data_IF_234307469928
#
_entry.id   IF_234307469928
#
_cell.length_a   1.000
_cell.length_b   1.000
_cell.length_c   1.000
_cell.angle_alpha   90.00
_cell.angle_beta   90.00
_cell.angle_gamma   90.00
#
_symmetry.space_group_name_H-M   'P 1'
#
loop_
_entity.id
_entity.type
_entity.pdbx_description
1 polymer ?
#
# COMPACT_ATOMS: atom_id res chain seq x y z
N UNK A 1 -1.44 -31.72 3.86
CA UNK A 1 -1.49 -30.75 4.80
C UNK A 1 -1.13 -29.67 3.99
N UNK A 2 -1.52 -28.82 3.07
CA UNK A 2 -1.08 -27.86 2.17
C UNK A 2 -0.07 -27.25 2.50
N UNK A 3 0.81 -26.89 1.26
CA UNK A 3 2.22 -26.14 1.39
C UNK A 3 2.04 -25.01 1.56
N UNK A 4 2.76 -24.41 3.10
CA UNK A 4 2.59 -23.54 3.48
C UNK A 4 3.24 -22.61 2.74
N UNK A 5 2.50 -21.07 2.25
CA UNK A 5 2.79 -20.30 1.31
C UNK A 5 3.62 -19.02 1.96
N UNK A 6 4.34 -18.18 1.72
CA UNK A 6 4.73 -16.72 1.93
C UNK A 6 3.83 -15.97 1.28
N UNK A 7 3.05 -15.54 1.72
CA UNK A 7 1.89 -14.30 1.29
C UNK A 7 2.08 -12.81 1.29
N UNK A 8 2.56 -12.33 0.58
CA UNK A 8 3.06 -10.72 0.67
C UNK A 8 1.55 -9.84 0.50
N UNK A 9 1.16 -9.04 1.23
CA UNK A 9 -0.48 -8.81 1.20
C UNK A 9 -0.14 -7.14 1.44
N UNK A 10 -0.37 -5.86 0.09
CA UNK A 10 -0.35 -4.50 -0.16
C UNK A 10 -2.14 -4.74 0.66
N UNK A 11 -2.12 -3.75 2.06
CA UNK A 11 -3.44 -2.94 2.42
C UNK A 11 -3.61 -1.77 1.56
N UNK A 12 -4.47 -1.43 1.06
CA UNK A 12 -5.14 -0.24 0.88
C UNK A 12 -5.93 0.40 1.92
N UNK A 13 -6.10 1.75 1.74
CA UNK A 13 -6.70 2.91 2.36
C UNK A 13 -8.04 2.01 2.16
N UNK A 14 -8.86 1.99 2.17
CA UNK A 14 -10.00 1.55 2.36
C UNK A 14 -9.67 0.15 3.50
N UNK A 15 -8.98 -0.10 3.47
CA UNK A 15 -8.46 -1.15 4.86
C UNK A 15 -7.66 -0.35 6.43
N UNK A 16 -7.57 0.67 6.04
CA UNK A 16 -7.61 1.61 7.31
C UNK A 16 -8.69 2.96 7.57
N UNK A 17 -9.24 3.13 6.56
CA UNK A 17 -10.16 4.06 6.53
C UNK A 17 -11.48 3.53 6.07
N UNK A 18 -12.48 2.99 6.19
CA UNK A 18 -13.70 2.80 5.85
C UNK A 18 -14.58 3.88 5.57
N UNK A 19 -14.41 5.14 6.44
CA UNK A 19 -16.08 6.56 6.31
C UNK A 19 -14.96 7.40 6.06
N UNK A 20 -15.14 7.98 4.63
CA UNK A 20 -13.74 9.25 4.86
C UNK A 20 -14.44 10.29 5.65
N UNK A 21 -15.70 10.72 6.23
CA UNK A 21 -16.35 11.69 7.17
C UNK A 21 -16.07 11.08 8.55
N UNK A 22 -15.22 9.74 8.86
CA UNK A 22 -15.14 9.34 10.04
C UNK A 22 -13.61 8.84 10.33
N UNK A 23 -12.76 9.98 10.03
CA UNK A 23 -11.06 9.18 10.22
C UNK A 23 -10.43 9.75 11.77
N UNK A 24 -11.35 9.41 12.80
CA UNK A 24 -10.62 9.37 13.82
C UNK A 24 -9.59 8.43 14.48
N UNK A 25 -8.52 8.26 14.75
CA UNK A 25 -7.52 7.38 14.83
C UNK A 25 -8.65 6.19 15.95
N UNK A 26 -9.56 6.37 16.34
CA UNK A 26 -10.19 4.70 16.81
C UNK A 26 -10.69 3.90 15.94
N UNK A 27 -11.29 5.30 15.08
CA UNK A 27 -12.01 4.68 13.56
C UNK A 27 -11.18 3.81 12.37
N UNK A 28 -9.89 4.31 12.35
CA UNK A 28 -8.55 4.05 12.08
C UNK A 28 -8.22 2.42 12.31
N UNK A 29 -8.24 2.41 13.67
CA UNK A 29 -8.05 1.01 14.84
C UNK A 29 -9.04 -0.28 14.22
N UNK A 30 -10.45 0.23 13.85
CA UNK A 30 -11.81 -0.04 14.28
C UNK A 30 -11.57 -1.28 12.37
N UNK A 31 -11.05 -0.36 11.60
CA UNK A 31 -10.38 -0.70 10.65
C UNK A 31 -9.78 -1.40 10.21
N UNK A 32 -8.47 -1.33 10.66
CA UNK A 32 -7.40 -2.27 11.05
C UNK A 32 -7.88 -3.55 11.61
N UNK A 33 -8.69 -3.59 12.65
CA UNK A 33 -9.37 -4.79 13.40
C UNK A 33 -10.01 -5.87 12.58
N UNK A 34 -10.82 -5.13 11.82
CA UNK A 34 -11.50 -5.92 10.73
C UNK A 34 -10.41 -6.92 9.59
N UNK A 35 -9.36 -5.46 9.04
CA UNK A 35 -8.41 -6.35 7.81
C UNK A 35 -7.74 -7.51 8.71
N UNK A 36 -7.33 -7.23 9.95
CA UNK A 36 -6.31 -7.78 10.75
C UNK A 36 -7.18 -9.29 10.66
N UNK A 37 -8.72 -9.33 11.31
CA UNK A 37 -9.35 -10.72 11.00
C UNK A 37 -9.01 -11.68 9.88
N UNK A 38 -9.34 -10.73 8.49
CA UNK A 38 -8.91 -11.68 7.83
C UNK A 38 -7.46 -12.36 7.55
N UNK A 39 -6.64 -11.54 8.07
CA UNK A 39 -5.58 -11.78 8.43
C UNK A 39 -5.34 -13.49 8.79
N UNK A 40 -5.56 -13.19 10.23
CA UNK A 40 -5.42 -14.58 11.19
C UNK A 40 -5.82 -15.39 10.16
N UNK A 41 -6.97 -15.61 9.97
CA UNK A 41 -7.21 -17.07 8.78
C UNK A 41 -6.58 -16.95 7.96
N UNK A 42 -5.69 -16.87 7.41
CA UNK A 42 -4.50 -17.38 6.22
C UNK A 42 -3.30 -17.40 7.45
N UNK A 43 -3.25 -17.25 8.46
CA UNK A 43 -2.18 -17.80 9.72
C UNK A 43 -2.72 -18.85 10.40
N UNK A 44 -3.72 -18.89 10.26
CA UNK A 44 -4.45 -20.56 11.32
C UNK A 44 -4.29 -21.36 9.99
N UNK A 45 -4.50 -20.76 8.62
CA UNK A 45 -4.29 -21.89 7.59
C UNK A 45 -2.85 -22.80 7.10
N UNK A 46 -1.75 -22.00 8.46
CA UNK A 46 -0.56 -22.15 8.07
C UNK A 46 0.68 -21.52 7.00
N UNK A 47 0.10 -20.34 6.50
CA UNK A 47 0.69 -19.30 5.53
C UNK A 47 1.49 -18.66 6.33
N UNK A 48 2.63 -17.65 5.82
CA UNK A 48 3.35 -17.08 6.49
C UNK A 48 3.21 -15.75 5.59
N UNK A 49 3.17 -14.74 6.11
CA UNK A 49 2.41 -13.41 6.25
C UNK A 49 3.54 -12.16 5.95
N UNK A 50 3.57 -11.50 5.18
CA UNK A 50 4.16 -9.98 5.38
C UNK A 50 3.08 -9.00 4.71
N UNK A 51 3.15 -7.74 5.93
CA UNK A 51 2.21 -7.12 4.92
C UNK A 51 2.86 -5.74 5.16
N UNK A 52 2.25 -5.11 3.87
CA UNK A 52 2.56 -3.45 3.18
C UNK A 52 1.21 -2.67 3.43
N UNK A 53 1.30 -1.67 3.96
CA UNK A 53 -0.08 -0.79 3.82
C UNK A 53 0.15 0.90 3.23
N UNK A 54 -0.63 0.98 2.82
CA UNK A 54 -0.87 2.83 2.67
C UNK A 54 -0.99 3.63 4.00
N UNK A 55 -0.59 4.86 3.45
CA UNK A 55 -0.42 6.08 4.17
C UNK A 55 -1.04 6.94 4.03
N UNK A 56 -1.17 7.13 2.68
CA UNK A 56 -2.11 8.61 1.86
C UNK A 56 -2.82 9.48 2.70
N UNK A 57 -4.38 9.29 3.41
CA UNK A 57 -4.42 10.13 4.06
C UNK A 57 -3.48 10.46 5.50
N UNK A 58 -3.27 9.64 6.21
CA UNK A 58 -2.63 9.31 7.36
C UNK A 58 -1.19 10.58 7.37
N UNK A 59 -0.77 10.31 5.93
CA UNK A 59 0.76 11.07 5.89
C UNK A 59 0.38 12.79 6.11
N UNK A 60 -0.77 12.84 4.81
CA UNK A 60 -1.33 13.91 4.81
C UNK A 60 -2.20 14.76 5.78
N UNK A 61 -2.63 13.89 6.96
CA UNK A 61 -3.23 14.54 8.13
C UNK A 61 -1.94 14.64 9.34
N UNK A 62 -0.88 14.23 9.34
CA UNK A 62 0.74 14.29 9.91
C UNK A 62 1.17 15.63 9.17
N UNK A 63 1.37 15.88 8.09
CA UNK A 63 1.49 17.24 7.19
C UNK A 63 0.68 18.21 7.73
N UNK A 64 -0.36 18.23 7.44
CA UNK A 64 -1.44 19.43 7.90
C UNK A 64 -0.99 19.88 9.49
N UNK A 65 -1.02 18.65 10.67
CA UNK A 65 -0.70 18.69 11.88
C UNK A 65 0.41 19.60 12.00
N UNK A 66 1.77 19.25 11.10
CA UNK A 66 2.96 19.76 11.18
C UNK A 66 2.64 21.25 10.76
N UNK A 67 1.95 21.75 9.43
CA UNK A 67 1.93 23.01 9.00
C UNK A 67 1.18 23.79 10.01
N UNK A 68 0.31 23.85 10.80
CA UNK A 68 -0.56 24.45 11.84
C UNK A 68 0.74 24.83 12.51
N UNK A 69 1.29 23.83 13.40
CA UNK A 69 2.16 23.83 14.36
C UNK A 69 3.14 25.10 13.93
N UNK A 70 3.28 25.19 12.54
CA UNK A 70 4.29 25.95 12.26
C UNK A 70 4.99 27.17 12.55
N UNK A 71 4.09 27.97 13.16
CA UNK A 71 4.42 29.33 14.01
C UNK A 71 4.91 29.14 15.51
N UNK A 72 4.99 27.64 15.80
CA UNK A 72 5.26 27.56 17.34
C UNK A 72 6.50 26.52 17.17
N UNK A 73 6.81 25.56 16.41
CA UNK A 73 7.61 24.65 15.99
C UNK A 73 7.91 24.53 14.93
N UNK A 74 9.40 24.01 14.19
CA UNK A 74 9.83 23.70 13.03
C UNK A 74 9.14 22.77 12.28
N UNK A 75 9.24 22.69 10.73
CA UNK A 75 7.93 21.84 9.59
C UNK A 75 8.99 20.70 9.77
N UNK A 76 8.17 19.38 9.82
CA UNK A 76 8.59 18.04 9.32
C UNK A 76 8.46 17.94 8.09
N UNK A 77 9.85 17.23 8.01
CA UNK A 77 9.51 16.97 6.09
C UNK A 77 8.90 15.83 5.84
N UNK A 78 8.59 16.07 4.60
CA UNK A 78 7.09 14.58 4.26
C UNK A 78 7.92 13.34 4.14
N UNK A 79 9.32 13.20 4.26
CA UNK A 79 9.81 11.86 4.49
C UNK A 79 10.06 11.32 6.37
N UNK A 80 9.89 12.05 6.40
CA UNK A 80 9.59 11.77 8.22
C UNK A 80 8.14 11.50 9.05
N UNK A 81 6.90 12.45 8.20
CA UNK A 81 5.58 12.23 8.17
C UNK A 81 5.15 10.71 7.96
N UNK A 82 6.19 10.41 6.69
CA UNK A 82 6.19 8.90 6.43
C UNK A 82 6.59 7.66 7.48
N UNK A 83 7.81 8.35 7.70
CA UNK A 83 8.51 7.74 9.31
C UNK A 83 7.57 7.38 10.30
N UNK A 84 6.87 8.35 10.83
CA UNK A 84 5.66 8.75 11.79
C UNK A 84 4.78 7.73 11.68
N UNK A 85 3.91 7.92 10.33
CA UNK A 85 2.94 7.08 9.92
C UNK A 85 3.16 5.59 10.05
N UNK A 86 4.50 5.37 9.28
CA UNK A 86 4.68 3.66 9.74
C UNK A 86 4.45 3.14 10.98
N UNK A 87 5.26 3.97 12.27
CA UNK A 87 4.97 3.86 13.88
C UNK A 87 3.54 3.70 14.02
N UNK A 88 2.64 4.97 13.66
CA UNK A 88 1.58 4.86 14.19
C UNK A 88 0.67 3.71 13.19
N UNK A 89 0.61 3.36 12.07
CA UNK A 89 -0.03 2.30 11.42
C UNK A 89 0.59 0.87 12.00
N UNK A 90 1.92 0.46 11.76
CA UNK A 90 2.24 -0.37 12.00
C UNK A 90 1.82 -0.89 13.81
N UNK A 91 1.57 0.03 14.63
CA UNK A 91 1.75 -0.02 16.16
C UNK A 91 0.04 -0.53 16.26
N UNK A 92 -1.01 -0.03 15.37
CA UNK A 92 -2.59 -0.50 15.35
C UNK A 92 -2.20 -1.61 14.65
N UNK A 93 -2.07 -1.94 13.54
CA UNK A 93 -2.06 -3.47 13.21
C UNK A 93 -1.14 -4.32 14.03
N UNK A 94 -0.65 -4.18 14.50
CA UNK A 94 0.51 -5.41 15.22
C UNK A 94 -0.61 -5.58 16.43
N UNK A 95 -1.22 -4.42 17.58
CA UNK A 95 -2.06 -4.35 18.25
C UNK A 95 -3.48 -5.69 17.78
N UNK A 96 -3.76 -5.15 16.34
CA UNK A 96 -5.05 -5.18 15.95
C UNK A 96 -4.84 -7.17 15.57
N UNK A 97 -3.74 -7.17 14.92
CA UNK A 97 -3.22 -8.60 14.73
C UNK A 97 -3.27 -9.71 16.40
N UNK A 98 -2.72 -9.00 17.34
CA UNK A 98 -2.64 -9.81 18.16
C UNK A 98 -3.60 -10.15 19.46
N UNK A 99 -4.54 -8.83 19.10
CA UNK A 99 -6.10 -9.20 19.69
C UNK A 99 -6.96 -9.95 18.72
N UNK A 100 -6.62 -9.84 17.86
CA UNK A 100 -7.59 -11.20 16.42
C UNK A 100 -6.91 -12.60 16.86
N UNK A 101 -5.57 -12.75 17.08
CA UNK A 101 -5.00 -14.11 17.65
C UNK A 101 -5.03 -14.11 18.62
N UNK A 102 -5.90 -14.17 19.27
CA UNK A 102 -5.85 -13.98 21.25
C UNK A 102 -7.39 -14.93 21.50
N UNK A 103 -8.18 -13.98 20.35
CA UNK A 103 -9.55 -14.87 20.09
C UNK A 103 -9.38 -16.10 19.13
N UNK A 104 -8.78 -17.05 18.70
CA UNK A 104 -8.30 -18.18 18.38
C UNK A 104 -7.19 -18.68 18.93
N UNK A 105 -7.05 -18.05 20.37
CA UNK A 105 -6.00 -19.10 20.79
C UNK A 105 -4.77 -19.71 20.04
N UNK A 106 -4.15 -18.52 19.44
CA UNK A 106 -3.03 -18.13 18.84
C UNK A 106 -2.17 -17.04 19.74
N UNK A 107 -1.41 -17.28 19.14
CA UNK A 107 0.41 -16.48 19.94
C UNK A 107 1.54 -16.06 19.24
N UNK A 108 1.37 -15.92 18.02
CA UNK A 108 2.12 -15.85 16.70
C UNK A 108 3.45 -14.01 17.18
N UNK A 109 4.30 -14.24 16.89
CA UNK A 109 5.37 -13.10 16.96
C UNK A 109 4.89 -12.00 15.82
N UNK A 110 5.07 -10.52 15.93
CA UNK A 110 4.34 -9.66 14.98
C UNK A 110 5.24 -8.56 15.19
N UNK A 111 5.52 -8.34 14.00
CA UNK A 111 6.47 -6.93 14.61
C UNK A 111 6.71 -6.14 13.14
N UNK A 112 6.78 -4.70 13.55
CA UNK A 112 6.80 -3.44 12.66
C UNK A 112 7.91 -3.26 12.14
N UNK A 113 8.69 -3.07 11.16
CA UNK A 113 10.01 -2.98 10.49
C UNK A 113 9.67 -1.69 10.00
N UNK A 114 10.71 -0.19 10.79
CA UNK A 114 10.77 0.77 10.27
C UNK A 114 11.86 0.70 8.98
N UNK A 115 10.97 1.10 7.82
CA UNK A 115 11.66 0.84 6.01
C UNK A 115 11.41 1.74 5.55
N UNK A 116 13.01 2.10 5.08
CA UNK A 116 13.37 2.92 4.07
C UNK A 116 13.49 2.24 2.70
N UNK A 117 12.96 3.02 1.86
CA UNK A 117 13.34 2.43 0.12
C UNK A 117 14.25 3.45 -0.49
N UNK A 118 15.30 2.67 -1.53
CA UNK A 118 15.64 3.59 -1.92
C UNK A 118 15.00 3.79 -3.75
N UNK A 119 15.07 5.06 -3.42
CA UNK A 119 14.68 5.72 -5.28
C UNK A 119 15.78 6.30 -6.28
N UNK A 120 15.37 6.70 -7.25
CA UNK A 120 16.31 7.13 -8.31
C UNK A 120 16.11 8.92 -7.72
N UNK A 121 17.74 9.19 -7.51
CA UNK A 121 17.25 10.77 -7.39
C UNK A 121 17.05 11.65 -8.27
N UNK A 122 16.95 11.30 -9.78
CA UNK A 122 16.77 11.57 -11.08
C UNK A 122 15.36 10.98 -11.28
N UNK A 123 14.70 10.53 -10.73
CA UNK A 123 13.24 9.95 -11.17
C UNK A 123 12.15 11.38 -11.33
N UNK A 124 11.62 11.52 -12.77
CA UNK A 124 11.09 12.40 -13.79
C UNK A 124 9.65 12.80 -12.14
N UNK A 125 9.36 12.13 -11.56
CA UNK A 125 8.27 12.53 -10.56
C UNK A 125 8.79 13.43 -9.63
N UNK A 126 9.74 13.64 -9.11
CA UNK A 126 10.22 15.03 -8.17
C UNK A 126 10.44 16.46 -8.90
N UNK A 127 9.81 16.19 -10.44
CA UNK A 127 9.58 17.42 -11.33
C UNK A 127 7.89 17.89 -11.79
N UNK A 128 7.41 16.43 -11.67
CA UNK A 128 6.18 16.81 -11.93
C UNK A 128 5.35 15.58 -10.95
N UNK A 129 5.28 15.81 -9.91
CA UNK A 129 4.36 15.86 -8.60
C UNK A 129 2.85 14.83 -9.55
N UNK A 130 2.08 13.98 -9.17
CA UNK A 130 1.27 13.38 -9.10
C UNK A 130 0.47 12.38 -8.14
N UNK A 131 1.14 12.28 -7.09
CA UNK A 131 0.55 11.42 -5.95
C UNK A 131 0.15 11.90 -5.15
N UNK A 132 -1.79 12.13 -4.76
CA UNK A 132 -2.10 12.84 -4.10
C UNK A 132 -2.31 12.36 -2.52
N UNK A 133 -2.15 13.08 -1.66
CA UNK A 133 -2.02 13.27 -0.04
C UNK A 133 -3.27 13.93 0.65
N UNK A 134 -3.02 13.53 1.76
CA UNK A 134 -4.45 14.27 2.90
C UNK A 134 -6.07 14.36 2.28
N UNK A 135 -6.45 14.92 2.79
CA UNK A 135 -8.25 15.01 2.92
C UNK A 135 -8.11 15.74 1.45
N UNK A 136 -9.46 15.43 0.88
CA UNK A 136 -10.10 16.25 -0.06
C UNK A 136 -10.12 17.84 0.38
N UNK A 137 -9.93 18.71 -1.09
CA UNK A 137 -10.42 20.37 -0.06
C UNK A 137 -11.17 21.06 -1.47
N UNK A 138 -12.11 22.09 -0.69
CA UNK A 138 -12.51 22.87 -1.62
C UNK A 138 -11.58 23.14 -2.86
N UNK A 139 -12.03 23.83 -3.87
CA UNK A 139 -11.42 24.64 -4.90
C UNK A 139 -10.70 25.89 -4.74
N UNK A 140 -11.64 26.54 -3.86
CA UNK A 140 -11.17 27.83 -2.82
C UNK A 140 -9.89 27.38 -2.01
N UNK A 141 -9.95 26.69 -1.43
CA UNK A 141 -8.74 26.13 -0.51
C UNK A 141 -7.67 25.51 -1.21
N UNK A 142 -7.99 25.27 -2.30
CA UNK A 142 -6.93 24.40 -3.35
C UNK A 142 -6.19 25.88 -4.14
N UNK A 143 -7.22 26.91 -4.38
CA UNK A 143 -6.35 28.08 -5.01
C UNK A 143 -5.65 28.67 -3.95
N UNK A 144 -6.13 29.00 -3.06
CA UNK A 144 -5.27 30.06 -1.68
C UNK A 144 -4.26 28.55 -1.17
N UNK A 145 -3.77 27.47 -0.91
CA UNK A 145 -2.63 27.11 -1.13
C UNK A 145 -1.67 27.25 -2.23
N UNK A 146 -2.17 26.91 -3.08
CA UNK A 146 -1.39 26.80 -4.35
C UNK A 146 -0.72 28.62 -4.71
N UNK A 147 -1.20 29.35 -4.04
CA UNK A 147 -0.57 30.96 -4.02
C UNK A 147 0.27 31.04 -2.95
N UNK A 148 -0.70 30.77 -1.31
CA UNK A 148 0.14 30.85 -0.03
C UNK A 148 1.27 29.87 -0.06
N UNK A 149 1.13 28.76 -0.49
CA UNK A 149 2.02 27.65 0.15
C UNK A 149 2.86 27.33 -0.82
N UNK A 150 2.49 26.98 -2.47
CA UNK A 150 2.77 26.81 -3.18
C UNK A 150 2.89 25.49 -3.26
N UNK A 151 1.76 24.64 -3.31
CA UNK A 151 1.52 23.57 -3.10
C UNK A 151 1.05 22.54 -4.81
N UNK A 152 1.15 21.89 -5.04
CA UNK A 152 1.29 21.15 -6.37
C UNK A 152 0.02 21.03 -5.63
N UNK A 153 -1.49 20.70 -6.52
CA UNK A 153 -2.28 20.48 -6.61
C UNK A 153 -3.30 19.84 -7.79
N UNK A 154 -3.98 18.76 -7.42
CA UNK A 154 -4.82 18.12 -8.58
C UNK A 154 -6.10 17.65 -8.37
N UNK A 155 -7.19 18.04 -9.38
CA UNK A 155 -8.41 17.91 -9.06
C UNK A 155 -8.51 16.08 -9.17
N UNK A 156 -8.77 15.27 -8.50
CA UNK A 156 -9.25 13.87 -8.03
C UNK A 156 -11.04 13.19 -8.54
N UNK A 157 -10.67 13.30 -9.72
CA UNK A 157 -11.94 12.32 -10.32
C UNK A 157 -12.74 13.41 -10.28
N UNK A 158 -13.57 14.34 -9.69
CA UNK A 158 -14.53 14.95 -9.21
C UNK A 158 -14.79 15.01 -7.54
N UNK A 159 -14.23 14.35 -7.21
CA UNK A 159 -14.17 14.74 -5.38
C UNK A 159 -13.62 15.47 -4.78
N UNK A 160 -13.37 16.26 -5.62
CA UNK A 160 -12.41 17.64 -4.68
C UNK A 160 -10.89 17.28 -5.29
N UNK A 161 -10.25 18.43 -4.35
CA UNK A 161 -9.22 18.73 -4.77
C UNK A 161 -7.58 18.50 -4.11
N UNK A 162 -6.78 17.87 -4.37
CA UNK A 162 -5.84 17.08 -3.16
C UNK A 162 -4.28 17.85 -3.61
N UNK A 163 -3.41 17.72 -2.53
CA UNK A 163 -1.95 18.24 -2.97
C UNK A 163 -1.24 17.20 -3.26
N UNK A 164 0.08 17.22 -4.51
CA UNK A 164 0.64 16.34 -4.98
C UNK A 164 1.56 16.16 -4.61
N UNK A 165 2.36 14.92 -4.33
CA UNK A 165 4.09 14.99 -4.35
C UNK A 165 4.76 13.92 -5.31
N UNK A 166 6.00 13.86 -5.41
CA UNK A 166 6.89 12.95 -5.89
C UNK A 166 6.24 11.58 -5.42
N UNK A 167 6.15 10.27 -6.39
CA UNK A 167 6.21 9.24 -6.30
C UNK A 167 6.80 8.44 -7.06
N UNK A 168 8.29 8.51 -6.84
CA UNK A 168 9.38 7.95 -7.69
C UNK A 168 9.20 6.21 -7.18
N UNK A 169 9.55 5.58 -8.12
CA UNK A 169 9.51 4.44 -8.58
C UNK A 169 11.05 3.48 -7.39
N UNK A 170 10.42 2.87 -6.39
CA UNK A 170 11.08 1.88 -5.31
C UNK A 170 12.03 1.09 -6.46
N UNK A 171 13.35 1.54 -5.81
CA UNK A 171 14.52 0.40 -6.67
C UNK A 171 15.16 -0.23 -5.52
N UNK A 172 15.57 -0.45 -4.39
CA UNK A 172 15.25 -1.50 -3.27
C UNK A 172 14.86 -1.39 -2.05
N UNK A 173 14.86 -2.39 -1.46
CA UNK A 173 14.40 -1.65 0.34
C UNK A 173 15.65 -2.48 1.20
N UNK A 174 15.67 -1.10 2.14
CA UNK A 174 17.48 -1.26 2.47
C UNK A 174 16.73 -2.28 3.91
N UNK A 175 16.15 -2.41 4.31
CA UNK A 175 15.70 -3.61 5.38
C UNK A 175 15.17 -4.94 5.15
N UNK A 176 15.27 -5.17 3.91
CA UNK A 176 15.32 -6.42 3.27
C UNK A 176 15.40 -7.67 3.87
N UNK A 177 17.14 -7.70 4.22
CA UNK A 177 17.47 -9.05 5.08
C UNK A 177 17.15 -8.88 6.66
N UNK A 178 16.45 -7.92 6.97
CA UNK A 178 15.97 -7.87 8.20
C UNK A 178 14.47 -8.39 8.19
N UNK A 179 13.78 -7.82 7.44
CA UNK A 179 12.48 -8.57 7.36
C UNK A 179 12.46 -9.85 6.44
N UNK A 180 13.50 -10.59 5.85
CA UNK A 180 13.86 -11.99 5.22
C UNK A 180 14.10 -12.62 6.68
N UNK A 181 15.21 -12.16 7.51
CA UNK A 181 15.17 -12.78 8.78
C UNK A 181 14.39 -13.03 9.54
N UNK A 182 13.28 -12.17 10.16
CA UNK A 182 12.15 -12.48 10.48
C UNK A 182 10.92 -13.45 10.16
N UNK A 183 10.82 -13.61 8.62
CA UNK A 183 9.97 -14.19 7.70
C UNK A 183 10.37 -15.51 8.31
N UNK A 184 11.89 -15.91 7.84
CA UNK A 184 12.25 -16.97 8.43
C UNK A 184 11.89 -17.94 9.45
N UNK A 185 11.88 -16.52 10.49
CA UNK A 185 11.72 -17.38 11.79
C UNK A 185 10.37 -17.18 12.03
N UNK A 186 9.29 -17.18 11.16
CA UNK A 186 7.94 -17.72 11.64
C UNK A 186 7.24 -16.47 12.21
N UNK A 187 8.06 -14.80 12.03
CA UNK A 187 7.61 -13.82 12.53
C UNK A 187 6.80 -12.96 11.36
N UNK A 188 5.10 -12.19 11.63
CA UNK A 188 4.64 -11.62 10.78
C UNK A 188 4.94 -10.73 11.14
N UNK A 189 5.30 -9.94 10.08
CA UNK A 189 6.06 -8.85 8.99
C UNK A 189 4.91 -7.50 8.55
N UNK A 190 5.25 -6.35 9.37
CA UNK A 190 4.54 -5.14 8.79
C UNK A 190 6.10 -4.40 8.34
N UNK A 191 5.94 -4.35 7.19
CA UNK A 191 6.97 -3.41 6.59
C UNK A 191 6.53 -2.37 4.96
N UNK A 192 7.79 -1.51 4.54
CA UNK A 192 7.22 -1.10 3.59
C UNK A 192 6.04 0.27 3.98
N UNK A 193 5.48 0.42 4.52
CA UNK A 193 4.67 1.26 5.60
C UNK A 193 4.68 2.16 4.73
N UNK A 194 3.36 3.02 4.29
CA UNK A 194 3.43 4.11 3.21
C UNK A 194 4.14 3.65 1.89
N UNK A 195 4.61 3.00 1.48
CA UNK A 195 5.71 2.12 0.48
C UNK A 195 6.86 2.38 0.93
N UNK A 196 7.44 2.84 2.16
CA UNK A 196 8.94 2.98 2.50
C UNK A 196 9.01 4.12 2.47
N UNK A 197 9.76 4.99 3.56
CA UNK A 197 10.61 6.30 3.77
C UNK A 197 11.20 6.27 2.56
N UNK A 198 11.15 7.40 1.45
CA UNK A 198 12.50 7.46 0.52
C UNK A 198 13.69 8.20 0.66
N UNK A 199 14.84 7.69 0.34
CA UNK A 199 16.30 7.62 0.72
C UNK A 199 16.76 7.38 -0.57
N UNK A 200 17.78 8.54 -1.23
CA UNK A 200 19.05 8.36 -2.13
C UNK A 200 20.42 7.68 -1.66
N UNK A 201 20.81 6.62 -2.04
CA UNK A 201 22.02 6.22 -1.53
C UNK A 201 23.22 7.10 -2.85
N UNK A 202 24.06 7.87 -1.54
CA UNK A 202 25.12 8.58 -2.22
C UNK A 202 26.74 7.51 -2.69
N UNK A 203 27.03 8.54 -2.90
CA UNK A 203 28.19 7.80 -4.16
C UNK A 203 29.21 7.21 -3.15
N UNK A 204 29.47 7.66 -1.89
CA UNK A 204 30.21 7.05 -0.27
C UNK A 204 28.82 6.28 0.22
N UNK A 205 27.98 5.43 -0.46
CA UNK A 205 27.56 4.69 0.20
C UNK A 205 26.11 5.23 1.14
N UNK A 206 26.25 6.27 1.72
CA UNK A 206 25.16 6.82 2.73
C UNK A 206 23.80 6.91 2.27
N UNK A 207 22.81 7.32 2.91
CA UNK A 207 21.54 7.68 3.01
C UNK A 207 21.14 8.84 2.79
N UNK A 208 20.09 9.52 2.29
CA UNK A 208 19.47 11.13 2.27
C UNK A 208 18.07 10.82 1.88
N UNK A 209 17.48 11.05 3.13
CA UNK A 209 15.92 11.08 2.86
C UNK A 209 15.65 12.23 2.00
N UNK A 210 14.07 11.50 1.14
CA UNK A 210 13.72 13.02 -0.03
C UNK A 210 12.27 13.21 0.22
N UNK A 211 11.89 14.33 0.05
CA UNK A 211 10.20 14.29 0.65
C UNK A 211 9.63 13.65 -0.65
N UNK A 212 8.94 12.68 -0.79
CA UNK A 212 8.11 11.81 -1.17
C UNK A 212 7.47 10.66 -0.86
N UNK A 213 6.51 10.41 -1.75
CA UNK A 213 5.34 8.80 -1.26
C UNK A 213 5.52 8.13 -2.04
N UNK A 214 5.91 6.58 -1.95
CA UNK A 214 6.64 5.68 -2.87
C UNK A 214 4.93 5.12 -2.99
N UNK A 215 4.80 4.35 -4.46
CA UNK A 215 3.06 3.71 -4.34
C UNK A 215 3.51 2.31 -3.17
N UNK A 216 2.78 2.66 -2.57
CA UNK A 216 2.72 0.74 -1.88
C UNK A 216 2.74 -0.24 -2.65
N UNK A 217 1.65 -0.33 -3.41
CA UNK A 217 1.42 -1.49 -4.33
C UNK A 217 3.08 -1.77 -4.96
N UNK A 218 3.91 -0.84 -5.54
CA UNK A 218 4.77 -1.22 -6.27
C UNK A 218 5.86 -1.57 -5.13
N UNK A 219 6.32 -1.02 -4.11
CA UNK A 219 6.95 -1.27 -2.97
C UNK A 219 6.54 -2.38 -2.53
N UNK A 220 5.58 -3.22 -2.40
CA UNK A 220 4.73 -4.31 -1.62
C UNK A 220 5.14 -5.47 -2.78
N UNK A 221 4.89 -5.20 -4.04
CA UNK A 221 5.60 -6.13 -5.29
C UNK A 221 7.12 -6.11 -5.31
N UNK A 222 8.13 -5.36 -5.09
CA UNK A 222 9.54 -5.24 -5.27
C UNK A 222 9.69 -6.17 -3.78
N UNK A 223 9.07 -5.98 -2.37
CA UNK A 223 9.29 -6.69 -1.65
C UNK A 223 8.93 -8.45 -1.67
N UNK A 224 7.99 -8.32 -2.47
CA UNK A 224 7.05 -9.96 -2.81
C UNK A 224 8.27 -10.28 -3.61
N UNK A 225 9.07 -10.08 -4.77
CA UNK A 225 9.58 -10.35 -5.84
C UNK A 225 11.14 -10.81 -5.02
N UNK A 226 11.59 -9.49 -4.43
CA UNK A 226 13.23 -10.17 -3.69
C UNK A 226 12.66 -11.39 -2.47
N UNK A 227 11.77 -11.35 -1.69
CA UNK A 227 11.36 -12.59 -0.57
C UNK A 227 10.55 -13.88 -1.44
N UNK A 228 10.52 -13.51 -2.56
CA UNK A 228 10.52 -14.48 -3.25
C UNK A 228 9.00 -15.51 -2.76
N UNK A 229 8.16 -14.56 -2.56
CA UNK A 229 6.74 -14.89 -2.36
C UNK A 229 6.05 -15.77 -3.15
N UNK A 230 5.25 -16.83 -2.45
CA UNK A 230 4.52 -17.37 -3.13
C UNK A 230 3.24 -17.00 -3.78
N UNK A 231 2.81 -15.72 -2.95
CA UNK A 231 1.84 -15.19 -3.56
C UNK A 231 1.90 -13.46 -3.45
N UNK A 232 1.65 -13.00 -3.86
CA UNK A 232 1.31 -11.29 -3.50
C UNK A 232 0.11 -10.86 -3.79
N UNK A 233 -0.15 -10.05 -2.66
CA UNK A 233 -2.09 -10.03 -2.90
C UNK A 233 -2.39 -8.38 -2.42
N UNK A 234 -2.80 -7.65 -3.59
CA UNK A 234 -3.52 -6.17 -3.27
C UNK A 234 -4.66 -6.06 -2.83
N UNK A 235 -4.79 -5.95 -1.60
CA UNK A 235 -5.87 -5.53 -1.18
C UNK A 235 -6.73 -4.35 -1.67
N UNK A 236 -7.83 -3.76 -2.42
CA UNK A 236 -8.37 -3.03 -2.98
C UNK A 236 -10.04 -2.75 -2.40
N UNK A 237 -10.66 -2.65 -2.87
CA UNK A 237 -12.37 -1.68 -2.36
C UNK A 237 -13.36 -2.80 -3.34
N UNK A 238 -12.74 -3.44 -4.27
CA UNK A 238 -13.87 -4.03 -5.05
C UNK A 238 -13.31 -5.85 -4.83
N UNK A 239 -14.09 -6.53 -4.62
CA UNK A 239 -14.23 -7.76 -5.03
C UNK A 239 -13.24 -8.67 -6.00
N UNK A 240 -13.69 -7.97 -7.25
CA UNK A 240 -13.09 -8.52 -8.19
C UNK A 240 -12.57 -7.61 -9.25
N UNK A 241 -11.41 -8.00 -10.36
CA UNK A 241 -10.62 -7.00 -11.33
C UNK A 241 -12.22 -7.38 -12.18
N UNK A 242 -12.78 -5.93 -12.79
CA UNK A 242 -13.83 -5.90 -14.11
C UNK A 242 -13.22 -4.96 -14.68
N UNK A 243 -13.42 -5.73 -16.50
CA UNK A 243 -13.84 -4.97 -17.53
C UNK A 243 -14.76 -4.04 -17.40
N UNK A 244 -15.38 -2.75 -18.65
CA UNK A 244 -16.00 -2.06 -18.26
C UNK A 244 -16.56 -1.80 -17.15
N UNK A 245 -15.76 -1.29 -15.86
CA UNK A 245 -15.95 -1.26 -15.04
C UNK A 245 -17.26 0.02 -14.95
N UNK A 246 -18.46 0.21 -14.07
CA UNK A 246 -19.17 0.78 -13.77
C UNK A 246 -20.62 1.00 -15.29
N UNK A 247 -19.76 0.22 -16.43
CA UNK A 247 -21.17 -0.09 -17.89
C UNK A 247 -22.11 -0.98 -17.50
N UNK A 248 -23.00 -0.77 -18.19
CA UNK A 248 -24.21 -1.82 -18.14
C UNK A 248 -23.62 -3.41 -18.82
N UNK A 249 -22.51 -3.04 -19.14
CA UNK A 249 -21.93 -4.63 -19.81
C UNK A 249 -20.15 -4.96 -18.97
N UNK A 250 -20.37 -4.46 -17.80
CA UNK A 250 -19.07 -4.67 -16.77
C UNK A 250 -19.07 -6.08 -16.43
N UNK A 251 -17.64 -6.91 -17.05
CA UNK A 251 -17.50 -8.07 -16.78
C UNK A 251 -16.55 -8.08 -15.64
N UNK A 252 -16.63 -8.94 -14.52
CA UNK A 252 -15.57 -9.62 -13.56
C UNK A 252 -14.62 -10.47 -13.98
N UNK A 253 -13.46 -10.26 -13.33
CA UNK A 253 -12.43 -11.34 -14.05
C UNK A 253 -12.25 -12.40 -13.20
N UNK A 254 -12.08 -13.76 -13.05
CA UNK A 254 -11.80 -14.90 -12.56
C UNK A 254 -10.13 -14.91 -12.06
N UNK A 255 -9.88 -15.62 -13.30
CA UNK A 255 -8.53 -15.95 -13.39
C UNK A 255 -7.61 -15.45 -14.54
N UNK A 256 -7.22 -14.59 -15.10
CA UNK A 256 -6.22 -14.44 -16.40
C UNK A 256 -4.91 -14.28 -16.52
N UNK A 257 -4.49 -14.79 -17.33
CA UNK A 257 -2.46 -14.54 -17.69
C UNK A 257 -2.28 -13.00 -17.79
N UNK A 258 -0.88 -13.04 -18.22
CA UNK A 258 -0.33 -12.07 -18.36
C UNK A 258 -0.65 -11.94 -19.92
N UNK A 259 -1.07 -12.41 -20.75
CA UNK A 259 -1.60 -11.99 -21.96
C UNK A 259 -3.15 -11.21 -22.04
N UNK A 260 -3.94 -11.94 -21.64
CA UNK A 260 -5.00 -10.98 -20.93
C UNK A 260 -5.11 -9.85 -20.70
N UNK A 261 -4.02 -9.85 -19.37
CA UNK A 261 -3.92 -8.48 -19.24
C UNK A 261 -3.06 -7.35 -19.76
N UNK A 262 -2.30 -7.83 -20.67
CA UNK A 262 -1.46 -6.76 -21.87
C UNK A 262 -2.67 -6.61 -22.40
N UNK A 263 -3.65 -7.64 -23.17
CA UNK A 263 -4.68 -6.66 -24.22
C UNK A 263 -5.54 -6.26 -23.70
N UNK A 264 -6.05 -6.38 -21.72
CA UNK A 264 -6.93 -5.64 -21.42
C UNK A 264 -6.29 -3.77 -21.19
N UNK A 265 -5.24 -3.82 -20.65
CA UNK A 265 -4.49 -2.66 -20.81
C UNK A 265 -4.52 -1.92 -21.78
N UNK A 266 -4.26 -2.54 -23.24
CA UNK A 266 -4.10 -1.84 -24.09
C UNK A 266 -5.33 -1.22 -24.71
N UNK A 267 -6.40 -2.26 -24.91
CA UNK A 267 -8.12 -1.73 -24.84
C UNK A 267 -8.39 -0.44 -23.62
N UNK A 268 -7.70 -0.59 -22.21
CA UNK A 268 -7.95 0.74 -22.14
C UNK A 268 -9.12 0.19 -21.12
N UNK A 269 -9.52 -0.83 -20.64
CA UNK A 269 -10.16 -1.09 -19.56
C UNK A 269 -9.85 -0.68 -18.30
N UNK A 270 -8.27 -0.72 -17.47
CA UNK A 270 -8.25 -0.32 -16.23
C UNK A 270 -7.87 1.47 -16.13
N UNK A 271 -8.37 1.82 -14.95
CA UNK A 271 -8.26 3.72 -14.80
C UNK A 271 -6.64 3.21 -14.23
N UNK A 272 -6.24 4.70 -14.80
CA UNK A 272 -5.38 5.22 -14.85
C UNK A 272 -4.50 5.86 -12.88
N UNK A 273 -5.62 6.31 -12.47
CA UNK A 273 -5.52 6.18 -11.00
C UNK A 273 -5.80 5.42 -9.92
N UNK A 274 -6.03 4.13 -10.39
CA UNK A 274 -6.47 3.24 -9.39
C UNK A 274 -6.25 1.66 -10.01
N UNK A 275 -6.81 1.06 -10.46
CA UNK A 275 -6.79 -0.20 -11.34
C UNK A 275 -5.40 -0.47 -12.66
N UNK A 276 -5.28 0.11 -13.05
CA UNK A 276 -4.16 0.05 -13.86
C UNK A 276 -2.63 -0.22 -13.42
N UNK A 277 -2.51 0.94 -12.10
CA UNK A 277 -1.28 0.49 -11.39
C UNK A 277 -1.22 -1.17 -10.90
N UNK A 278 -2.38 -1.15 -10.39
CA UNK A 278 -2.35 -2.53 -9.69
C UNK A 278 -2.26 -3.78 -10.47
N UNK A 279 -2.81 -3.92 -11.71
CA UNK A 279 -2.68 -4.50 -13.28
C UNK A 279 -0.89 -4.63 -13.09
N UNK A 280 -0.35 -3.14 -13.39
CA UNK A 280 1.02 -3.50 -13.50
C UNK A 280 1.80 -4.10 -12.77
N UNK A 281 1.61 -3.94 -11.29
CA UNK A 281 2.33 -4.14 -10.39
C UNK A 281 2.77 -5.91 -10.27
N UNK A 282 1.29 -6.51 -10.68
CA UNK A 282 0.58 -8.06 -10.78
C UNK A 282 1.56 -8.25 -11.64
N UNK A 283 1.22 -7.81 -13.06
CA UNK A 283 2.06 -8.18 -14.22
C UNK A 283 3.74 -8.15 -14.11
N UNK A 284 4.20 -7.49 -13.47
CA UNK A 284 5.08 -7.44 -13.07
C UNK A 284 5.80 -8.36 -12.08
N UNK A 285 5.15 -8.53 -11.02
CA UNK A 285 5.45 -9.71 -10.25
C UNK A 285 5.19 -11.61 -10.85
N UNK A 286 3.81 -11.20 -11.44
CA UNK A 286 3.97 -12.55 -11.97
C UNK A 286 4.94 -13.23 -12.94
N UNK A 287 5.55 -12.56 -14.05
CA UNK A 287 6.00 -12.27 -14.44
C UNK A 287 7.71 -12.29 -14.29
N UNK A 288 8.13 -11.93 -13.32
CA UNK A 288 9.40 -12.36 -12.66
C UNK A 288 9.39 -13.34 -11.95
N UNK A 289 8.88 -13.42 -11.15
CA UNK A 289 8.94 -15.09 -10.33
C UNK A 289 7.86 -16.29 -10.75
N UNK A 290 7.01 -16.17 -11.96
CA UNK A 290 5.98 -17.37 -12.15
C UNK A 290 4.76 -17.41 -11.03
N UNK A 291 4.91 -16.77 -9.69
CA UNK A 291 4.05 -17.03 -8.76
C UNK A 291 2.77 -16.18 -9.30
N UNK A 292 1.99 -16.65 -7.98
CA UNK A 292 0.44 -15.98 -8.41
C UNK A 292 0.60 -14.54 -7.88
N UNK A 293 -0.24 -13.44 -8.68
CA UNK A 293 -0.86 -12.63 -8.31
C UNK A 293 -2.33 -12.71 -7.53
N UNK A 294 -3.33 -11.99 -6.59
CA UNK A 294 -4.09 -11.97 -6.30
C UNK A 294 -4.37 -10.37 -5.92
N UNK A 295 -6.15 -10.16 -6.64
CA UNK A 295 -6.48 -8.78 -6.20
C UNK A 295 -7.80 -9.47 -5.66
N UNK A 296 -8.25 -8.75 -4.81
CA UNK A 296 -9.49 -8.95 -3.87
C UNK A 296 -9.64 -7.34 -2.95
N UNK A 297 -10.64 -7.87 -2.01
CA UNK A 297 -10.77 -6.75 -0.70
C UNK A 297 -10.59 -7.48 0.35
N UNK A 298 -10.35 -6.51 1.45
CA UNK A 298 -9.64 -7.73 2.75
C UNK A 298 -10.80 -8.54 3.00
N UNK A 299 -12.54 -8.93 3.18
CA UNK A 299 -12.64 -9.69 3.29
C UNK A 299 -13.13 -11.21 2.55
N UNK A 300 -12.39 -10.81 1.23
CA UNK A 300 -12.33 -11.73 0.26
C UNK A 300 -10.81 -12.60 0.25
N UNK A 301 -9.89 -12.29 1.15
CA UNK A 301 -8.32 -12.41 0.89
C UNK A 301 -8.42 -13.75 1.45
N UNK A 302 -8.99 -14.49 2.26
CA UNK A 302 -8.87 -16.25 2.59
C UNK A 302 -10.06 -16.86 1.43
N UNK A 303 -11.19 -16.31 0.90
CA UNK A 303 -11.96 -16.63 -0.17
C UNK A 303 -11.04 -16.73 -1.16
N UNK A 304 -10.30 -16.11 -1.40
CA UNK A 304 -9.80 -15.96 -2.82
C UNK A 304 -8.98 -17.32 -3.43
N UNK A 305 -7.78 -17.61 -1.94
CA UNK A 305 -7.25 -19.11 -1.93
C UNK A 305 -7.91 -20.06 -1.97
N UNK A 306 -9.26 -19.91 -1.30
CA UNK A 306 -10.07 -21.44 -1.15
C UNK A 306 -11.24 -21.75 -1.76
N UNK A 307 -12.05 -20.54 -2.20
CA UNK A 307 -13.27 -20.50 -2.34
C UNK A 307 -13.90 -19.78 -3.66
N UNK A 308 -12.46 -19.85 -4.62
CA UNK A 308 -13.34 -19.24 -6.21
C UNK A 308 -13.14 -17.61 -5.88
N UNK A 309 -12.88 -17.01 -4.88
CA UNK A 309 -12.92 -15.36 -5.19
C UNK A 309 -12.04 -14.62 -5.20
N UNK A 310 -11.87 -13.19 -5.39
CA UNK A 310 -10.77 -12.13 -6.38
C UNK A 310 -10.52 -12.44 -7.55
N UNK A 311 -9.12 -11.91 -7.73
CA UNK A 311 -9.12 -11.83 -9.48
C UNK A 311 -7.67 -12.56 -9.52
N UNK A 312 -7.18 -13.77 -9.76
CA UNK A 312 -5.97 -14.51 -10.07
C UNK A 312 -5.33 -13.49 -11.33
N UNK A 313 -4.16 -13.09 -11.09
CA UNK A 313 -2.91 -13.29 -12.19
C UNK A 313 -2.32 -14.73 -12.14
N UNK A 314 -2.30 -15.29 -13.30
CA UNK A 314 -0.83 -16.31 -13.48
C UNK A 314 0.10 -15.97 -14.51
N UNK A 315 1.06 -16.80 -15.00
CA UNK A 315 2.06 -16.29 -15.69
C UNK A 315 1.66 -16.39 -17.29
#
# INVERSE_FOLDING_TARGET
METSKLIVIAIGGNSLIEDNKHVTVSAQYEAARKTANHIVRLVEAGHRVVIAHGNGPQVGFILLRAEYAKSILHAVPLDSCVADTQGAIGYQLQMALHNEFVKVGLMPQVATVVTQVVVDPNDSSFKKPTKPIGSFMSKEDADNHRLNDGWDIVEDAGRGYRRVVASPKPVSIVELETVKTLVDNNVIVIAAGGGGIPVVRNADGSLEGKEAVIDKDLAAALMAKELKADMFVISTAVEKVCLNYGKPDQRELDTIDLAECQQYVDEGHFAPGSMLPKIQAMMDFVKTTGNVGLITNPENIYGALYEGKGTKIVL
#
